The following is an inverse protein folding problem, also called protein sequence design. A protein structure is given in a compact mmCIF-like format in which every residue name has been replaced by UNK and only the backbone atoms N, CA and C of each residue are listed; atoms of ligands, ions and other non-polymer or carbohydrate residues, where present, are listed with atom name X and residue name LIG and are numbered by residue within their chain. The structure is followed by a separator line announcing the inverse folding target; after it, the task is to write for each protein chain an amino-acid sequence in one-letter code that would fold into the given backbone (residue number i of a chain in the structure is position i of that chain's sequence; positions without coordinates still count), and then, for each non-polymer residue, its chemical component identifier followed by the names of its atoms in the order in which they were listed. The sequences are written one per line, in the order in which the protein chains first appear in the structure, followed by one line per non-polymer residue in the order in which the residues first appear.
data_IF_920434375122
#
_entry.id   IF_920434375122
#
_cell.length_a   1.000
_cell.length_b   1.000
_cell.length_c   1.000
_cell.angle_alpha   90.00
_cell.angle_beta   90.00
_cell.angle_gamma   90.00
#
_symmetry.space_group_name_H-M   'P 1'
#
loop_
_entity.id
_entity.type
_entity.pdbx_description
1 polymer ?
#
# COMPACT_ATOMS: atom_id res chain seq x y z
N UNK A 1 -43.91 39.54 -14.06
CA UNK A 1 -43.78 40.99 -13.64
C UNK A 1 -42.47 41.72 -14.33
N UNK A 2 -42.29 41.62 -15.43
CA UNK A 2 -41.98 42.89 -16.10
C UNK A 2 -40.41 42.90 -16.10
N UNK A 3 -39.88 42.28 -17.90
CA UNK A 3 -39.12 42.99 -18.73
C UNK A 3 -38.21 44.13 -18.53
N UNK A 4 -37.32 43.91 -18.78
CA UNK A 4 -36.13 45.25 -19.69
C UNK A 4 -35.29 44.55 -20.38
N UNK A 5 -35.60 44.31 -21.41
CA UNK A 5 -34.63 44.35 -22.96
C UNK A 5 -33.92 45.56 -23.11
N UNK A 6 -32.37 45.53 -23.39
CA UNK A 6 -31.88 46.38 -23.74
C UNK A 6 -30.57 46.45 -25.07
N UNK A 7 -31.47 46.59 -26.11
CA UNK A 7 -30.49 46.97 -27.79
C UNK A 7 -29.42 47.64 -27.38
N UNK A 8 -28.72 47.69 -27.58
CA UNK A 8 -28.02 48.58 -28.23
C UNK A 8 -26.85 47.99 -29.43
N UNK A 9 -27.30 48.80 -30.85
CA UNK A 9 -27.18 48.62 -32.12
C UNK A 9 -25.41 49.65 -32.12
N UNK A 10 -24.39 48.91 -32.71
CA UNK A 10 -23.89 50.17 -33.71
C UNK A 10 -22.32 49.54 -33.64
N UNK A 11 -21.72 49.84 -34.29
CA UNK A 11 -21.67 50.37 -35.57
C UNK A 11 -20.03 49.46 -36.05
N UNK A 12 -19.82 48.97 -37.05
CA UNK A 12 -18.80 49.10 -38.51
C UNK A 12 -17.42 49.28 -38.32
N UNK A 13 -16.67 48.24 -38.48
CA UNK A 13 -15.38 48.81 -39.87
C UNK A 13 -13.81 48.84 -39.44
N UNK A 14 -12.90 47.61 -39.40
CA UNK A 14 -11.81 48.07 -40.26
C UNK A 14 -11.11 46.64 -40.17
N UNK A 15 -11.16 46.12 -41.46
CA UNK A 15 -9.68 45.49 -41.99
C UNK A 15 -8.56 45.49 -41.56
N UNK A 16 -7.79 44.58 -40.71
CA UNK A 16 -6.80 44.59 -41.17
C UNK A 16 -5.69 43.29 -40.74
N UNK A 17 -5.72 42.50 -42.45
CA UNK A 17 -5.10 41.20 -41.98
C UNK A 17 -3.42 41.66 -41.85
N UNK A 18 -3.20 40.86 -40.60
CA UNK A 18 -1.73 40.53 -39.95
C UNK A 18 -1.84 39.40 -39.78
N UNK A 19 -0.83 38.43 -40.82
CA UNK A 19 -0.59 37.26 -40.25
C UNK A 19 0.42 37.32 -39.30
N UNK A 20 -0.67 36.18 -38.42
CA UNK A 20 0.17 35.48 -37.32
C UNK A 20 0.55 34.21 -37.66
N UNK A 21 2.11 33.93 -37.88
CA UNK A 21 2.54 32.82 -37.76
C UNK A 21 2.28 31.81 -36.45
N UNK A 22 1.21 30.65 -36.42
CA UNK A 22 0.88 30.55 -35.39
C UNK A 22 2.20 29.18 -34.87
N UNK A 23 3.03 30.11 -34.01
CA UNK A 23 4.47 29.34 -33.43
C UNK A 23 3.29 27.97 -32.66
N UNK A 24 3.44 26.86 -32.85
CA UNK A 24 2.77 25.28 -32.30
C UNK A 24 4.14 25.49 -31.13
N UNK A 25 4.17 25.97 -30.05
CA UNK A 25 5.01 25.36 -29.12
C UNK A 25 4.77 24.33 -28.58
N UNK A 26 5.07 23.16 -28.27
CA UNK A 26 4.85 22.17 -27.68
C UNK A 26 4.46 22.74 -25.97
N UNK A 27 3.45 22.30 -25.74
CA UNK A 27 3.36 22.34 -23.92
C UNK A 27 4.07 21.81 -23.65
N UNK A 28 4.92 21.56 -22.49
CA UNK A 28 5.32 21.08 -21.97
C UNK A 28 4.46 20.03 -21.41
N UNK A 29 4.37 18.88 -21.57
CA UNK A 29 3.20 17.86 -20.78
C UNK A 29 4.03 17.96 -19.43
N UNK A 30 3.66 18.49 -18.37
CA UNK A 30 3.72 18.45 -16.83
C UNK A 30 3.04 16.70 -16.59
N UNK A 31 3.49 16.17 -17.17
CA UNK A 31 3.12 14.60 -15.91
C UNK A 31 3.56 15.25 -14.68
N UNK A 32 3.12 15.97 -14.49
CA UNK A 32 2.82 15.65 -12.24
C UNK A 32 2.74 13.95 -12.79
N UNK A 33 3.81 13.63 -11.81
CA UNK A 33 3.41 12.08 -11.33
C UNK A 33 1.87 12.27 -10.34
N UNK A 34 1.22 11.84 -11.04
CA UNK A 34 -0.05 11.02 -9.87
C UNK A 34 0.32 10.06 -9.11
N UNK A 35 0.36 10.91 -7.82
CA UNK A 35 0.95 10.01 -6.46
C UNK A 35 -0.64 9.57 -6.45
N UNK A 36 -0.44 8.24 -6.56
CA UNK A 36 -1.72 7.13 -6.34
C UNK A 36 -1.62 7.15 -5.34
N UNK A 37 -2.09 8.05 -3.70
CA UNK A 37 -2.21 7.63 -2.80
C UNK A 37 -2.70 6.20 -2.38
N UNK A 38 -1.66 5.57 -2.75
CA UNK A 38 -2.30 4.34 -1.70
C UNK A 38 -2.45 4.32 -0.89
N UNK A 39 -3.67 3.24 -0.40
CA UNK A 39 -4.15 3.58 1.11
C UNK A 39 -2.83 3.21 2.04
N UNK A 40 -2.90 3.30 3.08
CA UNK A 40 -1.84 3.08 4.47
C UNK A 40 -2.41 3.32 5.16
N UNK A 41 -1.69 2.08 6.38
CA UNK A 41 -2.41 2.41 7.99
C UNK A 41 -0.66 2.26 8.49
N UNK A 42 -1.17 2.14 9.52
CA UNK A 42 0.09 2.89 11.03
C UNK A 42 -0.49 1.86 12.16
N UNK A 43 0.37 1.57 12.41
CA UNK A 43 0.56 0.74 13.82
C UNK A 43 1.62 0.87 14.93
N UNK A 44 1.68 1.21 16.20
CA UNK A 44 2.58 1.04 17.25
C UNK A 44 2.45 -0.34 18.06
N UNK A 45 4.04 -1.00 17.85
CA UNK A 45 4.08 -2.06 18.59
C UNK A 45 5.61 -2.03 19.61
N UNK A 46 5.35 -3.11 20.71
CA UNK A 46 6.67 -3.45 21.38
C UNK A 46 7.18 -4.66 21.34
N UNK A 47 6.59 -5.52 20.79
CA UNK A 47 7.00 -7.25 20.87
C UNK A 47 6.52 -7.31 19.24
N UNK A 48 7.15 -8.83 19.13
CA UNK A 48 7.07 -9.33 17.85
C UNK A 48 5.81 -10.11 17.79
N UNK A 49 4.94 -9.57 19.04
CA UNK A 49 3.13 -10.73 18.81
C UNK A 49 2.21 -9.55 18.03
N UNK A 50 2.76 -8.60 18.40
CA UNK A 50 2.00 -7.26 18.67
C UNK A 50 2.42 -7.11 16.91
N UNK A 51 3.48 -7.11 16.36
CA UNK A 51 3.77 -6.44 15.15
C UNK A 51 3.17 -7.81 14.09
N UNK A 52 2.94 -9.14 14.55
CA UNK A 52 2.16 -9.97 13.37
C UNK A 52 0.86 -9.52 13.52
N UNK A 53 0.33 -9.14 14.69
CA UNK A 53 -0.76 -8.52 15.17
C UNK A 53 -1.30 -7.32 14.03
N UNK A 54 -0.64 -6.47 14.10
CA UNK A 54 -0.39 -5.43 13.77
C UNK A 54 -0.24 -5.79 11.74
N UNK A 55 0.49 -6.49 11.20
CA UNK A 55 1.05 -7.09 9.90
C UNK A 55 -0.72 -7.86 9.20
N UNK A 56 -1.41 -9.01 10.69
CA UNK A 56 -2.99 -9.38 10.50
C UNK A 56 -3.99 -7.97 9.94
N UNK A 57 -3.58 -7.49 10.62
CA UNK A 57 -4.99 -6.49 10.71
C UNK A 57 -4.54 -5.32 9.41
N UNK A 58 -3.13 -5.05 9.21
CA UNK A 58 -3.10 -4.63 7.91
C UNK A 58 -3.52 -5.13 6.67
N UNK A 59 -3.63 -6.31 7.08
CA UNK A 59 -3.71 -7.50 5.81
C UNK A 59 -5.55 -7.54 5.14
N UNK A 60 -5.97 -7.31 6.64
CA UNK A 60 -7.19 -7.11 6.79
C UNK A 60 -7.35 -5.79 5.91
N UNK A 61 -7.16 -4.54 6.37
CA UNK A 61 -7.29 -3.67 6.20
C UNK A 61 -7.48 -3.40 4.50
N UNK A 62 -5.94 -3.43 3.85
CA UNK A 62 -5.99 -3.69 2.36
C UNK A 62 -6.65 -4.66 1.51
N UNK A 63 -7.03 -5.73 2.59
CA UNK A 63 -7.54 -6.70 1.70
C UNK A 63 -9.55 -5.94 1.07
N UNK A 64 -9.91 -4.73 1.85
CA UNK A 64 -10.89 -3.85 1.48
C UNK A 64 -10.65 -3.63 -0.10
N UNK A 65 -9.19 -3.33 -0.04
CA UNK A 65 -9.02 -2.21 -1.53
C UNK A 65 -8.66 -3.42 -2.48
N UNK A 66 -8.60 -4.76 -2.46
CA UNK A 66 -8.14 -5.76 -3.07
C UNK A 66 -6.58 -5.58 -3.78
N UNK A 67 -5.88 -5.19 -2.58
CA UNK A 67 -4.65 -5.09 -2.56
C UNK A 67 -4.12 -6.03 -1.33
N UNK A 68 -2.55 -6.17 -1.17
CA UNK A 68 -1.70 -6.08 -0.02
C UNK A 68 -0.90 -5.66 0.52
N UNK A 69 -0.78 -5.65 1.96
CA UNK A 69 0.21 -4.86 3.07
C UNK A 69 1.53 -4.55 2.22
N UNK A 70 2.26 -3.91 2.30
CA UNK A 70 3.74 -3.94 2.07
C UNK A 70 4.59 -2.86 3.20
N UNK A 71 5.08 -3.31 3.98
CA UNK A 71 6.10 -2.50 4.91
C UNK A 71 6.70 -1.35 4.04
N UNK A 72 6.15 0.00 4.32
CA UNK A 72 6.92 1.14 4.10
C UNK A 72 7.98 1.49 4.88
N UNK A 73 7.81 1.48 6.21
CA UNK A 73 8.55 2.25 6.84
C UNK A 73 8.25 1.42 8.79
N UNK A 74 9.53 0.86 9.21
CA UNK A 74 10.05 0.54 10.28
C UNK A 74 10.54 1.64 11.45
N UNK A 75 9.92 1.77 12.44
CA UNK A 75 10.56 3.41 12.84
C UNK A 75 11.00 2.64 14.27
N UNK A 76 11.88 3.26 15.16
CA UNK A 76 12.13 3.22 16.63
C UNK A 76 11.60 4.17 17.24
N UNK A 77 10.46 4.37 18.35
CA UNK A 77 10.41 5.96 19.52
C UNK A 77 11.09 5.96 20.31
N UNK A 78 11.22 7.21 20.83
CA UNK A 78 12.01 7.38 22.28
C UNK A 78 11.28 6.84 23.38
N UNK A 79 9.66 6.66 23.16
CA UNK A 79 9.66 5.76 24.43
C UNK A 79 9.68 4.48 24.59
N UNK A 80 10.66 3.71 23.27
CA UNK A 80 10.77 2.31 23.49
C UNK A 80 9.78 1.22 22.95
N UNK A 81 8.80 2.10 22.52
CA UNK A 81 8.05 0.99 21.24
C UNK A 81 8.15 1.55 19.86
N UNK A 82 7.67 1.19 19.03
CA UNK A 82 8.10 1.07 17.61
C UNK A 82 7.31 1.17 17.09
N UNK A 83 7.08 1.77 15.39
CA UNK A 83 6.04 2.34 14.50
C UNK A 83 6.54 0.94 13.40
N UNK A 84 5.17 0.71 12.75
CA UNK A 84 4.94 0.30 11.61
C UNK A 84 4.33 0.62 10.48
N UNK A 85 4.37 1.12 9.00
CA UNK A 85 3.75 1.61 8.31
C UNK A 85 3.66 0.74 6.92
N UNK A 86 2.17 0.58 7.02
CA UNK A 86 1.96 -0.35 5.78
C UNK A 86 0.98 0.27 4.44
N UNK A 87 1.38 -0.20 3.22
CA UNK A 87 1.19 0.59 2.25
C UNK A 87 0.31 -0.62 1.77
N UNK A 88 -0.86 -0.44 1.43
CA UNK A 88 -1.62 -1.07 0.27
C UNK A 88 -1.16 -1.38 -1.32
N UNK A 89 -0.42 -2.47 -1.92
CA UNK A 89 0.05 -2.46 -3.19
C UNK A 89 -0.68 -3.43 -3.62
N UNK A 90 -0.72 -3.51 -4.94
CA UNK A 90 -1.06 -4.70 -6.10
C UNK A 90 -0.28 -5.80 -6.28
N UNK A 91 -0.63 -6.67 -5.65
CA UNK A 91 0.58 -7.72 -5.82
C UNK A 91 0.50 -8.62 -7.10
N UNK A 92 0.78 -8.81 -7.58
CA UNK A 92 1.06 -9.81 -9.21
C UNK A 92 1.57 -11.24 -8.20
N UNK A 93 0.44 -12.47 -8.09
CA UNK A 93 1.13 -13.52 -7.12
C UNK A 93 1.79 -14.14 -7.99
N UNK A 94 3.46 -15.14 -7.12
CA UNK A 94 4.03 -15.95 -8.15
C UNK A 94 2.82 -16.98 -8.13
N UNK A 95 3.18 -18.21 -8.96
CA UNK A 95 2.46 -19.45 -8.84
C UNK A 95 2.63 -19.96 -7.24
N UNK A 96 1.66 -21.13 -6.93
CA UNK A 96 1.84 -21.66 -6.13
C UNK A 96 3.23 -22.89 -5.37
N UNK A 97 3.73 -23.05 -4.80
CA UNK A 97 4.14 -23.62 -4.38
C UNK A 97 3.59 -24.80 -3.72
N UNK A 98 4.07 -26.09 -3.29
CA UNK A 98 3.36 -27.65 -3.01
C UNK A 98 2.85 -27.44 -1.47
N UNK A 99 1.60 -27.57 -1.08
CA UNK A 99 1.08 -27.54 0.07
C UNK A 99 1.88 -27.76 0.90
N UNK A 100 2.26 -26.95 2.20
CA UNK A 100 2.65 -26.74 3.23
C UNK A 100 2.02 -26.46 4.58
N UNK A 101 1.49 -27.33 5.19
CA UNK A 101 0.45 -27.29 6.41
C UNK A 101 1.30 -26.15 7.53
N UNK A 102 2.66 -26.30 7.28
CA UNK A 102 3.86 -25.67 8.58
C UNK A 102 4.29 -24.90 7.91
N UNK A 103 4.42 -23.73 7.74
CA UNK A 103 5.78 -22.44 7.03
C UNK A 103 6.59 -22.09 8.44
N UNK A 104 7.61 -22.59 8.06
CA UNK A 104 8.51 -22.05 9.24
C UNK A 104 9.98 -20.74 8.60
N UNK A 105 9.80 -19.87 8.87
CA UNK A 105 10.67 -19.01 9.11
C UNK A 105 12.13 -18.62 9.65
N UNK A 106 12.91 -18.53 9.83
CA UNK A 106 13.76 -17.98 10.61
C UNK A 106 14.18 -16.46 10.25
N UNK A 107 14.06 -15.66 11.69
CA UNK A 107 14.46 -13.90 11.11
C UNK A 107 15.44 -13.38 12.49
N UNK A 108 15.61 -12.39 12.06
CA UNK A 108 16.81 -11.64 13.15
C UNK A 108 16.01 -10.24 13.55
N UNK A 109 15.53 -9.67 12.47
CA UNK A 109 14.95 -8.15 12.73
C UNK A 109 13.48 -8.31 12.27
N UNK A 110 12.99 -7.17 12.67
CA UNK A 110 11.30 -6.75 12.35
C UNK A 110 11.09 -7.06 10.92
N UNK A 111 12.35 -6.01 10.30
CA UNK A 111 11.72 -6.73 8.58
C UNK A 111 11.54 -7.76 8.23
N UNK A 112 12.77 -8.69 8.61
CA UNK A 112 12.45 -10.27 8.35
C UNK A 112 11.14 -10.59 8.94
N UNK A 113 10.54 -10.34 9.75
CA UNK A 113 9.18 -11.30 10.45
C UNK A 113 8.00 -10.86 9.96
N UNK A 114 8.18 -9.46 9.33
CA UNK A 114 6.99 -8.91 8.43
C UNK A 114 6.96 -9.40 7.33
N UNK A 115 8.34 -9.27 6.61
CA UNK A 115 8.27 -10.46 5.67
C UNK A 115 7.92 -11.44 5.40
N UNK A 116 8.15 -12.63 6.37
CA UNK A 116 8.20 -14.01 6.83
C UNK A 116 6.36 -14.02 7.36
N UNK A 117 5.56 -12.82 7.69
CA UNK A 117 4.08 -13.33 8.25
C UNK A 117 3.33 -12.43 6.65
N UNK A 118 4.18 -11.73 5.55
CA UNK A 118 3.33 -11.76 4.40
C UNK A 118 3.21 -12.47 3.60
N UNK A 119 4.66 -13.58 3.85
CA UNK A 119 4.76 -14.39 2.84
C UNK A 119 3.71 -15.74 3.27
N UNK A 120 3.69 -16.30 4.72
CA UNK A 120 2.84 -16.76 4.95
C UNK A 120 1.27 -16.40 4.47
N UNK A 121 0.84 -15.02 4.37
CA UNK A 121 -0.58 -14.91 4.52
C UNK A 121 -0.45 -14.47 3.30
N UNK A 122 0.34 -14.51 1.78
CA UNK A 122 0.38 -14.76 0.73
C UNK A 122 0.00 -16.27 0.38
N UNK A 123 0.26 -16.98 0.89
CA UNK A 123 0.27 -18.56 0.75
C UNK A 123 -0.62 -19.01 1.38
N UNK A 124 -1.37 -19.53 2.50
CA UNK A 124 -2.30 -19.29 3.16
C UNK A 124 -3.80 -18.62 2.35
N UNK A 125 -3.70 -17.44 1.96
CA UNK A 125 -5.01 -16.90 1.14
C UNK A 125 -5.23 -17.94 -0.12
N UNK A 126 -4.36 -18.04 -0.86
CA UNK A 126 -4.12 -18.75 -2.00
C UNK A 126 -5.19 -19.84 -1.78
N UNK A 127 -4.72 -20.99 -0.80
CA UNK A 127 -6.02 -22.04 -0.36
C UNK A 127 -7.14 -21.69 0.13
N UNK A 128 -7.60 -20.42 0.23
CA UNK A 128 -8.71 -19.76 1.22
C UNK A 128 -8.66 -19.85 2.84
N UNK A 129 -7.11 -19.87 3.17
CA UNK A 129 -7.04 -19.76 4.73
C UNK A 129 -6.34 -18.86 5.07
N UNK A 130 -6.05 -18.45 6.62
CA UNK A 130 -5.43 -17.59 7.22
C UNK A 130 -4.40 -18.05 7.83
N UNK A 131 -3.11 -17.39 8.12
CA UNK A 131 -1.91 -17.51 8.45
C UNK A 131 -2.58 -17.52 10.23
N UNK A 132 -2.67 -18.72 10.47
CA UNK A 132 -2.50 -18.20 12.44
C UNK A 132 -0.77 -18.45 12.78
N UNK A 133 -0.13 -17.59 13.96
CA UNK A 133 1.10 -17.98 14.31
C UNK A 133 1.17 -18.83 15.18
N UNK A 134 1.39 -20.07 14.92
CA UNK A 134 1.35 -21.72 15.61
C UNK A 134 2.71 -21.75 16.95
N UNK A 135 4.53 -20.77 16.69
CA UNK A 135 5.02 -20.82 17.49
C UNK A 135 6.11 -19.51 17.19
N UNK A 136 6.81 -18.80 18.04
CA UNK A 136 7.49 -17.89 18.31
C UNK A 136 9.01 -18.24 19.24
N UNK A 137 10.01 -18.96 18.79
CA UNK A 137 11.05 -19.56 19.21
C UNK A 137 12.15 -18.84 19.35
N UNK A 138 12.67 -18.53 20.57
CA UNK A 138 14.41 -17.59 20.58
C UNK A 138 15.42 -18.68 20.39
N UNK A 139 16.08 -19.17 19.71
CA UNK A 139 17.47 -19.79 20.00
C UNK A 139 18.11 -19.32 20.85
N UNK A 140 19.46 -19.92 21.30
CA UNK A 140 20.50 -19.24 22.07
C UNK A 140 21.61 -18.51 21.56
N UNK A 141 21.64 -18.63 20.34
CA UNK A 141 21.90 -18.15 18.64
C UNK A 141 21.46 -16.80 18.86
N UNK A 142 20.42 -15.94 19.45
CA UNK A 142 19.76 -14.99 19.24
C UNK A 142 19.00 -15.05 17.84
N UNK A 143 19.19 -15.88 16.95
CA UNK A 143 18.11 -16.42 15.61
C UNK A 143 16.81 -16.43 16.59
N UNK A 144 15.68 -15.96 15.76
CA UNK A 144 14.11 -16.15 16.09
C UNK A 144 13.45 -16.76 15.39
N UNK A 145 12.73 -18.24 15.43
CA UNK A 145 12.11 -18.18 14.27
C UNK A 145 10.92 -18.12 14.82
N UNK A 146 9.51 -18.27 13.52
CA UNK A 146 8.21 -17.88 13.51
C UNK A 146 7.54 -19.70 12.41
N UNK A 147 7.06 -19.99 13.24
CA UNK A 147 5.71 -20.87 12.52
C UNK A 147 4.49 -20.24 12.46
N UNK A 148 3.78 -20.07 10.97
CA UNK A 148 2.66 -20.01 10.34
C UNK A 148 1.82 -21.62 10.47
N UNK A 149 0.80 -21.67 10.31
CA UNK A 149 -0.14 -23.09 9.94
C UNK A 149 -1.54 -21.50 9.59
N UNK A 150 -1.97 -22.20 8.02
CA UNK A 150 -2.62 -22.10 7.90
C UNK A 150 -4.36 -22.63 8.19
N UNK A 151 -4.84 -22.02 8.95
CA UNK A 151 -6.37 -22.15 9.64
C UNK A 151 -7.53 -22.30 8.42
N UNK A 152 -8.76 -22.81 8.78
CA UNK A 152 -9.64 -22.68 8.16
C UNK A 152 -10.61 -21.14 8.59
N UNK A 153 -11.20 -20.50 7.67
CA UNK A 153 -11.98 -19.50 8.21
C UNK A 153 -13.38 -20.20 9.46
#
# INVERSE_FOLDING_TARGET
MIMVFRRFRGLNIALLAAGAVASCSPLPSSQEPVQSSSPSVTYNYRTDQELLQANQNATTYCGQYQTAPRTATLTNNPDGSKTAVFECVRTTLPPPPPVNPNLTYTYRTDQELVQASQTASAYCLKYGSQPMTSSLVTNSAGTKTVTFQCGSR
#
